data_IF_960450520772
#
_entry.id   IF_960450520772
#
_cell.length_a   1.000
_cell.length_b   1.000
_cell.length_c   1.000
_cell.angle_alpha   90.00
_cell.angle_beta   90.00
_cell.angle_gamma   90.00
#
_symmetry.space_group_name_H-M   'P 1'
#
loop_
_entity.id
_entity.type
_entity.pdbx_description
1 polymer ?
#
# COMPACT_ATOMS: atom_id res chain seq x y z
N UNK A 1 -17.60 0.55 -3.77
CA UNK A 1 -16.40 0.41 -4.08
C UNK A 1 -15.51 -1.27 -4.27
N UNK A 2 -16.72 -1.92 -3.58
CA UNK A 2 -16.63 -3.59 -3.94
C UNK A 2 -16.20 -4.35 -5.13
N UNK A 3 -17.88 -3.77 -5.97
CA UNK A 3 -17.70 -3.95 -7.54
C UNK A 3 -16.66 -3.65 -8.40
N UNK A 4 -15.97 -2.29 -7.94
CA UNK A 4 -14.90 -2.36 -8.59
C UNK A 4 -13.86 -3.33 -8.88
N UNK A 5 -13.56 -3.86 -7.90
CA UNK A 5 -12.60 -4.69 -7.41
C UNK A 5 -12.75 -6.23 -7.42
N UNK A 6 -14.08 -6.30 -7.42
CA UNK A 6 -14.58 -8.02 -8.61
C UNK A 6 -14.49 -7.99 -9.87
N UNK A 7 -14.83 -6.86 -10.42
CA UNK A 7 -14.94 -6.23 -11.63
C UNK A 7 -13.08 -6.46 -12.40
N UNK A 8 -12.55 -6.07 -11.93
CA UNK A 8 -10.90 -6.04 -11.93
C UNK A 8 -10.60 -7.41 -11.34
N UNK A 9 -10.61 -8.18 -10.67
CA UNK A 9 -10.32 -9.20 -10.93
C UNK A 9 -10.71 -10.36 -11.54
N UNK A 10 -11.89 -10.23 -12.33
CA UNK A 10 -12.76 -10.92 -13.27
C UNK A 10 -11.99 -10.78 -14.80
N UNK A 11 -11.56 -9.01 -14.96
CA UNK A 11 -10.72 -8.53 -16.43
C UNK A 11 -9.31 -9.35 -15.89
N UNK A 12 -8.76 -9.30 -15.09
CA UNK A 12 -6.94 -9.99 -14.42
C UNK A 12 -7.73 -11.91 -15.17
N UNK A 13 -8.36 -12.07 -14.47
CA UNK A 13 -8.76 -14.03 -14.58
C UNK A 13 -8.85 -13.90 -16.09
N UNK A 14 -9.69 -13.19 -16.72
CA UNK A 14 -9.43 -13.91 -18.30
C UNK A 14 -8.62 -13.02 -19.05
N UNK A 15 -7.82 -12.26 -19.02
CA UNK A 15 -6.49 -12.25 -19.39
C UNK A 15 -5.95 -13.19 -18.93
N UNK A 16 -5.04 -13.59 -18.34
CA UNK A 16 -4.89 -14.83 -17.69
C UNK A 16 -5.18 -16.65 -18.46
N UNK A 17 -6.66 -16.54 -18.77
CA UNK A 17 -6.62 -17.43 -19.52
C UNK A 17 -6.74 -17.70 -21.13
N UNK A 18 -6.70 -16.04 -21.58
CA UNK A 18 -6.06 -15.93 -22.81
C UNK A 18 -4.79 -15.80 -23.17
N UNK A 19 -4.29 -15.41 -22.01
CA UNK A 19 -2.22 -15.66 -21.90
C UNK A 19 -2.14 -15.61 -20.29
N UNK A 20 -1.46 -16.96 -19.96
CA UNK A 20 -1.55 -17.69 -18.66
C UNK A 20 -0.16 -17.30 -18.28
N UNK A 21 0.46 -16.69 -18.84
CA UNK A 21 1.97 -15.67 -18.27
C UNK A 21 2.04 -14.25 -18.40
N UNK A 22 0.70 -13.69 -18.62
CA UNK A 22 0.60 -11.91 -18.73
C UNK A 22 1.08 -11.00 -17.40
N UNK A 23 2.14 -10.40 -17.56
CA UNK A 23 2.79 -9.98 -16.58
C UNK A 23 1.42 -9.11 -15.71
N UNK A 24 1.25 -8.07 -16.09
CA UNK A 24 0.28 -7.17 -16.02
C UNK A 24 -0.96 -8.03 -15.30
N UNK A 25 -1.67 -8.71 -15.66
CA UNK A 25 -2.83 -9.31 -15.17
C UNK A 25 -2.39 -10.21 -13.58
N UNK A 26 -1.22 -10.51 -13.30
CA UNK A 26 -0.55 -11.14 -12.21
C UNK A 26 -0.17 -9.84 -11.16
N UNK A 27 0.54 -8.56 -11.82
CA UNK A 27 0.47 -7.31 -10.98
C UNK A 27 -1.13 -6.64 -10.56
N UNK A 28 -1.99 -6.94 -11.63
CA UNK A 28 -3.78 -6.35 -11.21
C UNK A 28 -4.33 -6.99 -10.40
N UNK A 29 -4.04 -8.03 -10.39
CA UNK A 29 -4.75 -8.86 -9.73
C UNK A 29 -3.33 -9.19 -7.76
N UNK A 30 -2.52 -8.88 -7.76
CA UNK A 30 -1.70 -8.61 -6.94
C UNK A 30 -2.09 -7.08 -6.07
N UNK A 31 -2.34 -6.41 -6.59
CA UNK A 31 -2.97 -4.93 -6.84
C UNK A 31 -4.46 -4.86 -5.83
N UNK A 32 -5.21 -5.55 -6.49
CA UNK A 32 -6.28 -5.54 -6.18
C UNK A 32 -6.77 -6.73 -4.72
N UNK A 33 -5.69 -7.41 -5.05
CA UNK A 33 -5.84 -8.36 -3.59
C UNK A 33 -5.62 -7.49 -2.60
N UNK A 34 -4.24 -6.63 -2.52
CA UNK A 34 -4.00 -5.91 -1.61
C UNK A 34 -4.92 -5.01 -1.00
N UNK A 35 -6.06 -4.55 -2.22
CA UNK A 35 -6.36 -2.96 -1.62
C UNK A 35 -7.75 -3.74 -1.05
N UNK A 36 -7.82 -4.99 -1.12
CA UNK A 36 -8.92 -5.85 0.22
C UNK A 36 -7.89 -6.58 1.12
N UNK A 37 -7.27 -5.52 1.38
CA UNK A 37 -6.24 -6.80 2.62
C UNK A 37 -5.98 -7.63 2.51
N UNK A 38 -5.94 -8.62 1.55
CA UNK A 38 -5.64 -9.96 1.01
C UNK A 38 -4.30 -10.18 0.64
N UNK A 39 -3.13 -10.16 1.96
CA UNK A 39 -2.17 -9.38 1.67
C UNK A 39 -1.25 -11.13 0.56
N UNK A 40 -1.61 -11.94 1.76
CA UNK A 40 -1.18 -13.09 1.05
C UNK A 40 -1.44 -13.54 -0.38
N UNK A 41 -2.61 -13.34 -0.93
CA UNK A 41 -3.30 -13.50 -2.37
C UNK A 41 -2.32 -12.58 -2.89
N UNK A 42 -2.11 -11.23 -2.44
CA UNK A 42 -1.59 -10.09 -3.46
C UNK A 42 0.40 -10.77 -3.17
N UNK A 43 0.64 -11.24 -2.45
CA UNK A 43 2.26 -11.86 -2.68
C UNK A 43 2.18 -13.04 -3.49
N UNK A 44 1.21 -14.16 -3.39
CA UNK A 44 1.04 -15.02 -4.48
C UNK A 44 1.39 -14.52 -5.97
N UNK A 45 0.66 -13.50 -6.26
CA UNK A 45 0.39 -12.85 -7.50
C UNK A 45 1.54 -11.86 -8.00
N UNK A 46 2.26 -11.66 -7.36
CA UNK A 46 3.65 -10.71 -7.14
C UNK A 46 4.61 -11.72 -7.40
N UNK A 47 4.81 -12.63 -6.74
CA UNK A 47 5.69 -13.92 -6.64
C UNK A 47 6.04 -14.21 -8.06
N UNK A 48 4.34 -14.54 -8.93
CA UNK A 48 4.50 -14.97 -10.05
C UNK A 48 4.93 -14.18 -11.12
N UNK A 49 4.36 -13.12 -10.85
CA UNK A 49 5.00 -11.96 -11.58
C UNK A 49 6.09 -11.75 -12.10
N UNK A 50 7.45 -12.19 -10.46
CA UNK A 50 8.51 -12.00 -10.76
C UNK A 50 9.36 -13.28 -11.18
N UNK A 51 8.36 -14.36 -11.39
CA UNK A 51 9.01 -15.54 -12.14
C UNK A 51 8.75 -15.28 -13.60
N UNK A 52 7.69 -14.65 -14.35
CA UNK A 52 7.62 -14.18 -15.56
C UNK A 52 8.54 -13.37 -15.89
N UNK A 53 9.27 -11.98 -15.06
CA UNK A 53 9.70 -10.94 -15.00
C UNK A 53 10.86 -10.70 -13.83
N UNK A 54 11.92 -11.55 -13.50
CA UNK A 54 12.64 -11.33 -12.31
C UNK A 54 13.32 -9.78 -12.19
N UNK A 55 13.43 -8.96 -13.32
CA UNK A 55 13.92 -7.90 -13.18
C UNK A 55 13.26 -6.16 -13.24
N UNK A 56 11.98 -7.15 -13.00
CA UNK A 56 10.89 -5.63 -13.29
C UNK A 56 10.62 -5.14 -11.44
N UNK A 57 11.39 -4.11 -12.11
CA UNK A 57 12.04 -3.02 -10.79
C UNK A 57 10.80 -2.89 -9.96
N UNK A 58 9.37 -2.39 -10.46
CA UNK A 58 8.05 -2.52 -9.76
C UNK A 58 7.75 -3.53 -9.29
N UNK A 59 7.42 -4.80 -9.76
CA UNK A 59 7.52 -6.02 -9.22
C UNK A 59 7.92 -6.16 -7.75
N UNK A 60 9.01 -5.92 -7.75
CA UNK A 60 10.18 -6.42 -6.86
C UNK A 60 9.65 -5.19 -6.11
N UNK A 61 9.38 -4.40 -5.75
CA UNK A 61 9.20 -3.14 -5.10
C UNK A 61 8.00 -3.44 -4.49
N UNK A 62 6.99 -3.96 -5.30
CA UNK A 62 5.70 -4.16 -4.88
C UNK A 62 5.77 -5.50 -3.57
N UNK A 63 7.01 -6.69 -4.08
CA UNK A 63 7.37 -7.70 -3.20
C UNK A 63 7.76 -7.23 -1.86
N UNK A 64 9.06 -6.92 -2.02
CA UNK A 64 9.23 -6.13 -1.02
C UNK A 64 8.84 -5.78 -0.20
N UNK A 65 7.78 -4.46 -0.17
CA UNK A 65 7.07 -3.47 0.64
C UNK A 65 5.67 -5.13 1.52
N UNK A 66 5.26 -6.05 0.26
CA UNK A 66 4.72 -6.73 1.23
C UNK A 66 5.22 -7.76 1.99
N UNK A 67 6.21 -8.25 1.80
CA UNK A 67 7.17 -8.79 3.07
C UNK A 67 7.66 -8.28 4.04
N UNK A 68 8.12 -7.03 3.89
CA UNK A 68 8.46 -6.29 5.13
C UNK A 68 6.88 -6.13 5.62
N UNK A 69 5.73 -5.85 5.65
CA UNK A 69 4.70 -5.72 6.22
C UNK A 69 4.17 -6.78 7.02
N UNK A 70 4.68 -8.04 6.16
CA UNK A 70 3.74 -9.23 6.78
C UNK A 70 5.60 -9.88 8.10
N UNK A 71 6.47 -9.01 7.72
CA UNK A 71 7.44 -9.45 8.70
C UNK A 71 7.34 -8.77 9.95
N UNK A 72 6.92 -7.09 9.48
CA UNK A 72 6.44 -6.53 10.68
C UNK A 72 5.21 -6.91 11.16
N UNK A 73 4.25 -6.99 10.98
CA UNK A 73 3.36 -7.91 11.31
C UNK A 73 3.37 -9.04 12.33
N UNK A 74 4.15 -9.72 11.66
CA UNK A 74 4.80 -11.02 12.56
C UNK A 74 5.86 -10.54 13.43
N UNK A 75 7.06 -9.72 13.34
CA UNK A 75 7.30 -9.27 14.44
C UNK A 75 6.94 -8.54 15.57
N UNK A 76 5.94 -7.56 15.49
CA UNK A 76 5.20 -7.24 16.38
C UNK A 76 4.57 -8.21 17.28
N UNK A 77 3.66 -8.88 16.43
CA UNK A 77 2.84 -9.79 17.11
C UNK A 77 4.12 -11.06 18.03
N UNK A 78 5.31 -11.14 17.36
CA UNK A 78 6.04 -11.71 18.43
C UNK A 78 6.70 -11.20 19.89
N UNK A 79 6.78 -9.74 19.34
CA UNK A 79 7.54 -9.03 20.48
C UNK A 79 6.23 -8.83 21.80
N UNK A 80 5.50 -8.67 20.94
CA UNK A 80 4.36 -8.19 22.10
C UNK A 80 3.82 -9.67 22.83
N UNK A 81 3.85 -10.79 22.58
CA UNK A 81 3.74 -11.99 23.13
C UNK A 81 5.23 -12.12 24.08
N UNK A 82 6.04 -11.41 23.62
CA UNK A 82 7.21 -11.36 24.39
C UNK A 82 7.01 -10.61 25.81
N UNK A 83 6.50 -9.20 25.14
CA UNK A 83 6.41 -8.03 26.44
C UNK A 83 5.07 -8.50 27.35
N UNK A 84 4.46 -9.12 27.09
CA UNK A 84 3.24 -9.21 27.82
C UNK A 84 3.48 -10.40 29.33
N UNK A 85 4.81 -11.10 28.76
CA UNK A 85 5.35 -11.48 30.35
C UNK A 85 6.11 -10.30 31.20
N UNK A 86 6.20 -9.47 30.90
CA UNK A 86 7.18 -8.86 31.58
C UNK A 86 6.79 -7.58 32.23
N UNK A 87 5.77 -7.65 33.40
CA UNK A 87 5.27 -6.58 34.36
C UNK A 87 4.50 -5.25 34.30
N UNK A 88 3.27 -5.36 34.82
CA UNK A 88 2.38 -4.45 35.12
C UNK A 88 2.64 -2.92 34.74
N UNK A 89 1.35 -2.80 34.78
CA UNK A 89 0.91 -1.04 35.02
C UNK A 89 1.31 -0.04 34.68
N UNK A 90 2.69 0.15 33.84
CA UNK A 90 3.20 0.71 32.35
C UNK A 90 2.74 0.39 31.39
N UNK A 91 2.65 -1.08 31.18
CA UNK A 91 2.03 -1.40 30.21
C UNK A 91 0.55 -0.54 29.29
N UNK A 92 -0.31 -0.50 30.07
CA UNK A 92 -1.52 0.17 29.36
C UNK A 92 -1.47 1.37 28.86
N UNK A 93 -0.84 2.63 29.24
CA UNK A 93 -0.43 3.76 28.73
C UNK A 93 0.83 3.18 27.81
N UNK A 94 1.69 2.57 27.90
CA UNK A 94 3.13 2.69 26.60
C UNK A 94 2.23 1.63 25.64
N UNK A 95 1.28 0.76 25.82
CA UNK A 95 0.90 -0.11 24.87
C UNK A 95 -0.57 0.36 24.51
N UNK A 96 -0.90 1.44 24.69
CA UNK A 96 -2.09 2.23 24.05
C UNK A 96 -0.77 3.06 23.22
N UNK A 97 -0.01 4.00 23.28
CA UNK A 97 0.38 4.77 23.01
C UNK A 97 1.58 4.02 22.18
N UNK A 98 1.97 3.06 22.08
CA UNK A 98 2.92 2.34 21.16
C UNK A 98 1.61 1.74 20.06
N UNK A 99 0.54 1.14 20.38
CA UNK A 99 -0.43 0.23 19.25
C UNK A 99 -0.67 1.79 18.43
N UNK A 100 -1.48 2.67 19.31
CA UNK A 100 -1.47 3.70 18.33
C UNK A 100 -0.61 4.18 17.51
N UNK A 101 0.54 4.59 18.14
CA UNK A 101 1.74 4.92 16.99
C UNK A 101 1.89 4.01 16.05
N UNK A 102 2.11 2.83 16.44
CA UNK A 102 2.20 1.68 15.12
C UNK A 102 0.90 2.05 14.33
N UNK A 103 -0.40 2.05 14.73
CA UNK A 103 -1.85 1.80 13.55
C UNK A 103 -1.48 2.83 13.41
N UNK A 104 -1.03 4.85 14.07
CA UNK A 104 -1.04 5.89 12.64
C UNK A 104 -0.12 5.59 11.81
N UNK A 105 1.16 4.84 11.98
CA UNK A 105 2.43 4.54 10.81
C UNK A 105 1.68 3.70 9.89
N UNK A 106 0.73 2.55 10.00
CA UNK A 106 0.43 1.46 8.93
C UNK A 106 -0.64 2.47 8.35
N UNK A 107 -1.58 3.29 8.96
CA UNK A 107 -2.70 4.20 8.08
C UNK A 107 -1.71 5.12 7.81
N UNK A 108 -0.88 5.42 7.76
CA UNK A 108 -0.44 6.61 6.98
C UNK A 108 0.47 5.96 5.71
N UNK A 109 1.31 5.11 5.70
CA UNK A 109 1.77 4.56 4.52
C UNK A 109 0.66 3.77 3.76
N UNK A 110 -0.63 3.55 4.39
CA UNK A 110 -1.55 2.75 3.50
C UNK A 110 -2.30 3.91 2.56
N UNK A 111 -2.27 5.20 3.14
CA UNK A 111 -2.84 6.29 2.67
C UNK A 111 -2.00 6.81 1.76
N UNK A 112 -0.69 6.63 1.94
CA UNK A 112 0.62 7.41 0.71
C UNK A 112 0.68 6.43 0.20
N UNK A 113 0.63 5.19 0.20
CA UNK A 113 0.41 4.04 -0.96
C UNK A 113 -0.66 4.10 -1.86
N UNK A 114 -2.18 4.09 -1.32
CA UNK A 114 -3.16 4.51 -2.27
C UNK A 114 -3.25 5.33 -3.04
N UNK A 115 -2.85 6.53 -2.78
CA UNK A 115 -2.66 7.91 -3.00
C UNK A 115 -1.17 7.63 -4.36
N UNK A 116 -0.04 6.78 -4.69
CA UNK A 116 0.50 6.82 -5.30
C UNK A 116 0.18 5.90 -6.34
N UNK A 117 -0.77 4.73 -6.19
CA UNK A 117 -1.61 4.03 -7.12
C UNK A 117 -2.50 5.19 -7.62
N UNK A 118 -3.01 5.62 -7.53
CA UNK A 118 -4.19 6.80 -8.07
C UNK A 118 -3.27 7.65 -9.19
N UNK A 119 -2.27 8.31 -8.08
CA UNK A 119 -1.10 8.74 -9.55
C UNK A 119 -0.92 8.19 -10.55
N UNK A 120 -0.96 6.91 -10.19
CA UNK A 120 0.15 5.77 -11.25
C UNK A 120 -0.91 5.43 -12.49
N UNK A 121 -1.77 6.00 -12.36
CA UNK A 121 -3.63 5.32 -12.83
C UNK A 121 -4.12 6.92 -13.68
N UNK A 122 -3.19 8.08 -13.29
CA UNK A 122 -3.58 9.49 -13.87
C UNK A 122 -4.70 10.17 -13.10
N UNK A 123 -5.47 9.27 -11.98
CA UNK A 123 -6.46 9.50 -11.54
C UNK A 123 -5.59 10.78 -9.82
N UNK A 124 -5.22 11.93 -10.67
CA UNK A 124 -4.39 12.85 -9.50
C UNK A 124 -6.05 13.40 -8.22
N UNK A 125 -7.06 13.60 -8.83
CA UNK A 125 -8.50 13.90 -7.18
C UNK A 125 -8.12 13.11 -5.98
N UNK A 126 -8.00 11.35 -6.57
CA UNK A 126 -8.15 10.83 -5.68
C UNK A 126 -6.97 10.37 -5.29
N UNK A 127 -5.78 10.65 -5.82
CA UNK A 127 -3.97 10.70 -5.64
C UNK A 127 -4.19 11.57 -4.52
N UNK A 128 -4.38 12.59 -4.71
CA UNK A 128 -4.25 14.05 -3.71
C UNK A 128 -5.00 13.86 -2.35
N UNK A 129 -7.01 13.34 -2.54
CA UNK A 129 -7.06 12.93 -0.95
C UNK A 129 -6.34 11.92 -0.11
N UNK A 130 -5.89 11.19 -0.38
CA UNK A 130 -5.17 9.87 0.17
C UNK A 130 -4.23 10.51 1.04
N UNK A 131 -2.95 11.48 0.32
CA UNK A 131 -2.32 12.39 0.28
C UNK A 131 -2.75 13.02 1.41
N UNK A 132 -3.53 13.84 1.05
CA UNK A 132 -4.12 14.33 2.56
C UNK A 132 -4.59 13.98 3.96
N UNK A 133 -5.37 12.72 3.56
CA UNK A 133 -5.89 11.78 4.58
C UNK A 133 -4.74 11.64 5.42
N UNK A 134 -3.46 11.12 4.87
CA UNK A 134 -2.14 10.91 5.52
C UNK A 134 -1.91 12.16 6.01
N UNK A 135 -2.02 13.30 5.60
CA UNK A 135 -1.35 14.59 6.99
C UNK A 135 -2.57 14.41 7.95
N UNK A 136 -3.77 14.02 7.46
CA UNK A 136 -4.97 14.18 8.85
C UNK A 136 -4.57 13.39 10.02
N UNK A 137 -3.68 12.32 9.67
CA UNK A 137 -3.23 11.23 10.34
C UNK A 137 -1.89 11.75 11.47
N UNK A 138 -1.22 11.94 10.32
CA UNK A 138 0.12 12.84 10.61
C UNK A 138 0.53 14.10 10.20
N UNK A 139 0.02 15.30 10.46
CA UNK A 139 0.28 16.70 9.65
C UNK A 139 1.70 17.26 9.28
N UNK A 140 2.55 16.15 10.21
CA UNK A 140 4.36 16.57 9.57
C UNK A 140 5.18 15.60 8.96
N UNK A 141 3.83 14.41 8.46
CA UNK A 141 4.21 13.66 7.89
C UNK A 141 5.15 14.20 6.22
N UNK A 142 6.20 14.15 6.45
CA UNK A 142 7.13 14.90 5.47
C UNK A 142 6.60 14.15 3.98
N UNK A 143 6.50 12.60 3.61
CA UNK A 143 6.40 12.28 2.31
C UNK A 143 5.01 12.68 2.19
N UNK A 144 3.99 12.88 2.54
CA UNK A 144 2.80 13.13 2.44
C UNK A 144 2.86 14.46 1.67
N UNK A 145 3.48 15.74 2.86
CA UNK A 145 3.89 17.14 2.32
C UNK A 145 4.69 16.86 1.05
N UNK A 146 5.29 16.47 0.95
CA UNK A 146 6.01 16.55 -0.80
C UNK A 146 5.52 15.85 -1.59
N UNK A 147 4.55 14.44 -1.21
CA UNK A 147 3.45 14.36 -2.32
C UNK A 147 2.73 15.45 -2.55
N UNK A 148 2.13 15.52 -1.83
CA UNK A 148 1.08 17.16 -2.34
C UNK A 148 1.71 18.39 -3.06
N UNK A 149 2.57 18.99 -2.91
CA UNK A 149 3.64 20.23 -3.03
C UNK A 149 3.99 19.64 -4.53
N UNK A 150 4.60 18.66 -4.85
CA UNK A 150 5.02 17.91 -6.44
C UNK A 150 3.73 18.12 -7.14
N UNK A 151 2.35 17.61 -6.13
CA UNK A 151 1.54 17.83 -7.85
C UNK A 151 0.91 19.37 -7.55
N UNK A 152 0.80 19.95 -6.71
CA UNK A 152 0.47 22.03 -6.59
C UNK A 152 1.01 22.17 -7.99
N UNK A 153 2.31 21.89 -7.93
CA UNK A 153 3.90 22.45 -8.43
C UNK A 153 2.89 22.03 -10.45
N UNK A 154 2.61 20.26 -10.35
CA UNK A 154 2.30 20.12 -11.28
C UNK A 154 1.04 20.96 -12.45
N UNK A 155 0.06 20.76 -11.68
CA UNK A 155 -0.98 21.18 -12.11
C UNK A 155 -0.72 22.80 -12.56
N UNK A 156 0.24 23.54 -11.89
CA UNK A 156 0.50 25.32 -12.33
C UNK A 156 1.21 24.95 -13.82
N UNK A 157 2.54 24.07 -13.91
CA UNK A 157 3.00 23.97 -15.01
C UNK A 157 2.08 23.58 -16.18
N UNK A 158 0.77 22.69 -15.62
CA UNK A 158 -0.23 22.56 -17.06
C UNK A 158 -0.84 23.78 -17.21
N UNK A 159 -1.40 24.64 -16.48
CA UNK A 159 -2.03 25.70 -16.60
C UNK A 159 -1.13 27.04 -17.00
N UNK A 160 -0.06 26.88 -17.00
CA UNK A 160 0.58 27.50 -17.71
C UNK A 160 1.22 27.75 -19.18
N UNK A 161 0.88 26.30 -19.87
CA UNK A 161 0.87 25.73 -20.57
C UNK A 161 -0.15 25.91 -21.74
N UNK A 162 -0.65 25.82 -21.15
CA UNK A 162 -2.60 25.87 -22.28
C UNK A 162 -2.59 27.03 -21.91
#
# INVERSE_FOLDING_TARGET
MLGKYDDALSDANRALEIESTNLDSFILRGKTHFMLGQYNKALINFNKASEINPNNEHVLALRKILIDLKITSKSELRNTESLVNHENTNYNLHKITITELVTNVEIINTLLFRGELYYSLEQYDEALLYYNKALEVDPNNLTALFLVEKFIIHQDDIIRRS
#
